data_IF_625166394146
#
_entry.id   IF_625166394146
#
_cell.length_a   1.000
_cell.length_b   1.000
_cell.length_c   1.000
_cell.angle_alpha   90.00
_cell.angle_beta   90.00
_cell.angle_gamma   90.00
#
_symmetry.space_group_name_H-M   'P 1'
#
loop_
_entity.id
_entity.type
_entity.pdbx_description
1 polymer ?
#
# COMPACT_ATOMS: atom_id res chain seq x y z
N UNK A 1 -27.63 -7.65 42.72
CA UNK A 1 -27.95 -7.53 41.72
C UNK A 1 -27.82 -6.51 40.45
N UNK A 2 -27.50 -4.99 40.80
CA UNK A 2 -27.86 -3.52 40.31
C UNK A 2 -25.74 -3.87 39.73
N UNK A 3 -24.60 -4.31 40.22
CA UNK A 3 -23.13 -4.33 40.20
C UNK A 3 -23.23 -5.56 39.18
N UNK A 4 -23.57 -6.95 38.84
CA UNK A 4 -23.55 -7.94 37.72
C UNK A 4 -24.12 -7.61 36.41
N UNK A 5 -25.10 -6.69 36.56
CA UNK A 5 -25.75 -5.99 35.02
C UNK A 5 -24.61 -4.40 35.05
N UNK A 6 -24.10 -4.18 35.57
CA UNK A 6 -23.26 -2.95 35.38
C UNK A 6 -21.97 -3.78 34.37
N UNK A 7 -21.54 -5.08 34.97
CA UNK A 7 -20.50 -5.21 34.69
C UNK A 7 -20.52 -6.06 33.32
N UNK A 8 -21.84 -7.22 33.13
CA UNK A 8 -22.15 -7.33 32.44
C UNK A 8 -22.19 -6.61 30.79
N UNK A 9 -22.81 -5.29 31.08
CA UNK A 9 -22.50 -4.07 29.94
C UNK A 9 -21.43 -3.39 29.51
N UNK A 10 -20.18 -3.63 30.20
CA UNK A 10 -19.32 -3.05 30.02
C UNK A 10 -18.27 -4.31 29.18
N UNK A 11 -18.80 -5.53 29.47
CA UNK A 11 -17.83 -6.59 28.98
C UNK A 11 -18.43 -6.53 27.23
N UNK A 12 -19.65 -6.61 27.23
CA UNK A 12 -20.46 -6.66 26.02
C UNK A 12 -19.96 -5.01 25.34
N UNK A 13 -19.90 -3.93 25.83
CA UNK A 13 -19.12 -3.05 25.35
C UNK A 13 -17.36 -3.51 24.79
N UNK A 14 -16.65 -3.63 25.76
CA UNK A 14 -15.49 -4.34 25.13
C UNK A 14 -15.25 -4.93 24.18
N UNK A 15 -16.45 -6.05 24.24
CA UNK A 15 -16.28 -6.85 22.88
C UNK A 15 -16.40 -6.42 21.52
N UNK A 16 -17.59 -5.67 21.56
CA UNK A 16 -17.65 -4.69 20.36
C UNK A 16 -16.88 -3.99 19.88
N UNK A 17 -16.00 -3.31 20.31
CA UNK A 17 -14.63 -2.50 20.53
C UNK A 17 -13.75 -3.29 20.07
N UNK A 18 -13.71 -4.26 20.11
CA UNK A 18 -12.67 -5.51 19.68
C UNK A 18 -12.26 -5.67 18.02
N UNK A 19 -13.33 -5.51 17.77
CA UNK A 19 -13.38 -6.25 15.49
C UNK A 19 -12.85 -4.73 15.25
N UNK A 20 -12.57 -3.92 15.48
CA UNK A 20 -12.47 -2.76 14.62
C UNK A 20 -11.19 -2.71 13.65
N UNK A 21 -10.20 -3.30 13.92
CA UNK A 21 -8.72 -2.71 14.06
C UNK A 21 -8.61 -3.74 12.92
N UNK A 22 -9.23 -4.85 11.97
CA UNK A 22 -8.98 -5.18 10.82
C UNK A 22 -9.79 -4.32 9.96
N UNK A 23 -10.74 -3.01 9.98
CA UNK A 23 -11.40 -2.31 8.84
C UNK A 23 -10.02 -1.25 8.59
N UNK A 24 -8.98 -1.38 8.65
CA UNK A 24 -7.87 0.01 8.65
C UNK A 24 -7.34 -0.69 8.03
N UNK A 25 -7.48 -0.73 6.64
CA UNK A 25 -6.81 -1.53 5.50
C UNK A 25 -5.16 -1.34 5.09
N UNK A 26 -4.76 -2.33 5.57
CA UNK A 26 -3.01 -2.27 5.48
C UNK A 26 -2.97 -1.63 4.27
N UNK A 27 -1.36 -1.72 4.15
CA UNK A 27 -0.91 -1.44 2.95
C UNK A 27 -1.06 -2.36 1.90
N UNK A 28 -1.93 -1.71 0.01
CA UNK A 28 -1.91 -2.49 -0.70
C UNK A 28 -0.45 -2.66 -1.23
N UNK A 29 -0.27 -4.37 -1.62
CA UNK A 29 1.29 -4.47 -2.06
C UNK A 29 0.60 -5.69 -2.69
N UNK A 30 1.59 -5.69 -3.86
CA UNK A 30 0.98 -7.30 -4.42
C UNK A 30 1.56 -8.29 -3.38
N UNK A 31 0.48 -9.38 -3.77
CA UNK A 31 0.86 -10.66 -3.30
C UNK A 31 2.57 -11.57 -3.53
N UNK A 32 2.59 -12.79 -3.18
CA UNK A 32 3.84 -13.02 -3.78
C UNK A 32 4.19 -13.36 -4.93
N UNK A 33 5.03 -13.35 -5.57
CA UNK A 33 5.14 -14.02 -6.97
C UNK A 33 4.53 -15.58 -6.83
N UNK A 34 4.94 -16.18 -6.11
CA UNK A 34 4.13 -17.64 -6.63
C UNK A 34 2.44 -17.65 -6.02
N UNK A 35 2.20 -16.46 -5.29
CA UNK A 35 0.67 -16.48 -5.52
C UNK A 35 0.12 -16.40 -6.03
N UNK A 36 0.49 -15.04 -6.68
CA UNK A 36 0.08 -14.28 -8.34
C UNK A 36 0.05 -15.22 -9.09
N UNK A 37 1.15 -16.11 -9.57
CA UNK A 37 1.54 -17.50 -10.52
C UNK A 37 0.25 -18.00 -10.24
N UNK A 38 0.06 -18.73 -9.22
CA UNK A 38 -1.41 -19.99 -8.99
C UNK A 38 -2.74 -18.82 -9.29
N UNK A 39 -2.89 -17.51 -9.32
CA UNK A 39 -4.30 -16.98 -9.67
C UNK A 39 -3.71 -15.97 -11.32
N UNK A 40 -2.94 -17.00 -11.70
CA UNK A 40 -2.70 -15.92 -13.36
C UNK A 40 -2.83 -17.41 -14.14
N UNK A 41 -2.59 -18.81 -13.49
CA UNK A 41 -2.28 -19.63 -14.58
C UNK A 41 -3.54 -19.87 -15.34
N UNK A 42 -3.45 -19.85 -16.69
CA UNK A 42 -4.39 -19.91 -17.81
C UNK A 42 -4.66 -18.54 -18.37
N UNK A 43 -4.25 -17.75 -17.60
CA UNK A 43 -4.10 -16.40 -18.47
C UNK A 43 -3.56 -16.07 -19.67
N UNK A 44 -3.38 -15.33 -20.47
CA UNK A 44 -2.26 -14.49 -21.08
C UNK A 44 -1.38 -13.37 -20.32
N UNK A 45 -1.59 -13.14 -18.96
CA UNK A 45 -0.52 -12.38 -18.19
C UNK A 45 0.65 -13.51 -18.08
N UNK A 46 1.46 -12.25 -17.80
CA UNK A 46 3.30 -12.44 -17.08
C UNK A 46 3.33 -11.85 -16.33
N UNK A 47 3.90 -12.10 -15.18
CA UNK A 47 4.35 -11.79 -13.91
C UNK A 47 6.15 -11.73 -14.17
N UNK A 48 6.78 -10.54 -13.97
CA UNK A 48 8.08 -10.06 -13.91
C UNK A 48 8.87 -10.26 -12.80
N UNK A 49 9.82 -9.95 -12.61
CA UNK A 49 10.65 -10.38 -11.82
C UNK A 49 10.75 -9.04 -10.45
N UNK A 50 10.99 -8.02 -11.01
CA UNK A 50 10.13 -6.64 -10.24
C UNK A 50 8.58 -6.88 -9.83
N UNK A 51 7.57 -7.50 -9.77
CA UNK A 51 6.51 -7.94 -9.91
C UNK A 51 5.91 -6.66 -11.01
N UNK A 52 5.82 -6.37 -11.99
CA UNK A 52 5.69 -6.08 -13.06
C UNK A 52 4.26 -7.32 -13.03
N UNK A 53 2.83 -7.17 -13.36
CA UNK A 53 2.52 -8.04 -14.36
C UNK A 53 1.78 -7.17 -15.82
N UNK A 54 1.90 -8.05 -16.65
CA UNK A 54 1.84 -7.34 -17.71
C UNK A 54 1.30 -8.38 -19.18
N UNK A 55 0.04 -8.02 -19.58
CA UNK A 55 -1.39 -8.51 -20.39
C UNK A 55 -0.77 -8.23 -21.77
N UNK A 56 -0.80 -9.46 -22.60
CA UNK A 56 -0.76 -8.74 -23.77
C UNK A 56 -1.22 -9.91 -25.12
N UNK A 57 -1.88 -8.68 -25.67
CA UNK A 57 -2.80 -9.18 -26.69
C UNK A 57 -2.51 -8.29 -28.38
N UNK A 58 -1.84 -9.32 -29.21
CA UNK A 58 -1.91 -8.56 -30.46
C UNK A 58 -0.56 -7.92 -30.39
N UNK A 59 -1.16 -6.43 -30.75
CA UNK A 59 -0.33 -5.28 -30.65
C UNK A 59 -0.13 -4.57 -29.49
N UNK A 60 -1.64 -4.63 -28.45
CA UNK A 60 -1.12 -4.17 -27.26
C UNK A 60 -0.85 -4.55 -26.32
N UNK A 61 0.13 -4.49 -25.59
CA UNK A 61 0.56 -4.69 -24.31
C UNK A 61 0.43 -3.48 -23.02
N UNK A 62 -0.22 -4.11 -22.08
CA UNK A 62 -0.63 -3.44 -20.35
C UNK A 62 0.20 -4.13 -19.59
N UNK A 63 0.93 -3.11 -19.43
CA UNK A 63 1.60 -3.96 -18.01
C UNK A 63 1.44 -2.77 -16.35
N UNK A 64 1.55 -3.40 -15.67
CA UNK A 64 1.05 -2.58 -14.13
C UNK A 64 2.42 -2.98 -12.93
N UNK A 65 2.83 -2.19 -12.88
CA UNK A 65 3.92 -2.32 -11.99
C UNK A 65 3.52 -1.62 -10.49
N UNK A 66 4.03 -2.11 -9.22
CA UNK A 66 4.28 -1.73 -8.00
C UNK A 66 5.67 -0.89 -8.00
N UNK A 67 5.30 1.03 -7.44
CA UNK A 67 6.42 1.67 -7.10
C UNK A 67 6.54 1.48 -5.80
N UNK A 68 7.62 1.30 -5.29
CA UNK A 68 8.62 1.84 -4.15
C UNK A 68 8.50 3.14 -3.74
N UNK A 69 8.60 3.43 -2.40
CA UNK A 69 8.78 4.80 -1.93
C UNK A 69 10.12 5.14 -2.15
N UNK A 70 10.90 4.22 -2.40
CA UNK A 70 12.44 4.51 -2.93
C UNK A 70 12.54 5.49 -4.43
N UNK A 71 12.21 4.43 -5.20
CA UNK A 71 11.84 4.76 -6.82
C UNK A 71 11.01 6.21 -6.53
N UNK A 72 9.61 5.90 -5.67
CA UNK A 72 9.45 7.41 -6.23
C UNK A 72 10.00 9.11 -5.80
N UNK A 73 10.64 8.64 -4.88
CA UNK A 73 11.63 9.16 -4.05
C UNK A 73 12.71 9.89 -5.22
N UNK A 74 13.39 8.58 -5.89
CA UNK A 74 14.50 9.05 -6.81
C UNK A 74 13.83 9.95 -8.12
N UNK A 75 12.43 9.54 -8.24
CA UNK A 75 12.04 10.66 -9.57
C UNK A 75 11.43 12.10 -8.82
N UNK A 76 11.20 12.34 -7.77
CA UNK A 76 10.97 13.32 -7.26
C UNK A 76 12.21 14.42 -6.41
N UNK A 77 13.49 13.76 -6.40
CA UNK A 77 14.41 14.50 -5.50
C UNK A 77 14.35 15.56 -4.81
N UNK A 78 13.74 17.08 -5.22
CA UNK A 78 13.85 17.80 -4.89
C UNK A 78 12.33 18.08 -4.12
N UNK A 79 11.41 17.42 -4.34
CA UNK A 79 10.21 17.17 -3.53
C UNK A 79 10.60 16.22 -1.99
N UNK A 80 11.56 15.48 -2.38
CA UNK A 80 12.06 14.33 -1.28
C UNK A 80 12.83 14.47 0.27
N UNK A 81 14.11 15.70 -0.29
CA UNK A 81 14.82 15.92 0.38
C UNK A 81 13.99 16.98 1.63
N UNK A 82 13.43 17.65 1.74
CA UNK A 82 12.44 18.61 2.80
C UNK A 82 11.20 18.06 3.06
N UNK A 83 11.84 16.62 3.20
CA UNK A 83 10.58 15.84 3.89
C UNK A 83 10.05 16.39 5.03
N UNK A 84 8.42 17.08 5.03
CA UNK A 84 8.14 16.78 6.18
C UNK A 84 6.72 15.21 6.38
N UNK A 85 7.17 14.93 7.47
CA UNK A 85 6.17 13.59 8.06
C UNK A 85 5.09 13.73 8.01
N UNK A 86 3.83 12.81 8.35
CA UNK A 86 2.70 13.15 8.24
C UNK A 86 1.91 14.12 8.97
N UNK A 87 2.38 15.03 9.56
CA UNK A 87 1.99 15.82 10.44
C UNK A 87 1.77 17.04 9.05
N UNK A 88 2.35 17.09 8.46
CA UNK A 88 2.15 18.07 7.77
C UNK A 88 1.13 17.71 6.53
N UNK A 89 0.11 19.09 6.30
CA UNK A 89 -0.64 19.21 5.58
C UNK A 89 -0.79 19.14 4.09
N UNK A 90 0.33 19.38 3.54
CA UNK A 90 0.85 19.49 2.23
C UNK A 90 2.38 18.95 2.18
N UNK A 91 2.72 17.29 2.00
CA UNK A 91 4.00 16.68 1.61
C UNK A 91 4.48 17.29 0.18
N UNK A 92 5.59 17.60 0.69
CA UNK A 92 6.33 18.37 -0.56
C UNK A 92 6.54 17.21 -1.71
N UNK A 93 6.30 15.77 -1.51
CA UNK A 93 6.81 14.76 -2.45
C UNK A 93 4.84 14.28 -2.62
N UNK A 94 4.77 14.13 -3.86
CA UNK A 94 2.73 13.93 -4.54
C UNK A 94 2.43 12.84 -4.03
N UNK A 95 3.71 11.40 -3.69
CA UNK A 95 3.03 10.30 -3.58
C UNK A 95 3.95 9.93 -2.09
N UNK A 96 4.66 9.84 -1.37
CA UNK A 96 5.04 9.76 -0.68
C UNK A 96 5.34 10.26 0.73
N UNK A 97 5.85 10.54 1.80
CA UNK A 97 6.74 11.16 2.98
C UNK A 97 7.88 11.75 2.78
N UNK A 98 8.14 11.80 1.56
CA UNK A 98 9.83 12.18 1.19
C UNK A 98 10.46 10.48 1.65
N UNK A 99 11.77 12.00 2.06
CA UNK A 99 13.11 10.94 2.91
C UNK A 99 13.07 10.89 4.43
N UNK A 100 11.52 11.48 5.18
CA UNK A 100 11.33 11.76 5.91
C UNK A 100 10.95 10.12 7.15
N UNK A 101 11.83 10.06 8.10
CA UNK A 101 11.76 9.05 9.01
C UNK A 101 11.11 9.10 9.79
N UNK A 102 10.48 7.97 10.44
CA UNK A 102 9.44 8.31 12.01
C UNK A 102 10.84 8.19 13.22
N UNK A 103 10.69 9.16 13.75
CA UNK A 103 11.56 9.11 15.07
C UNK A 103 11.49 8.18 16.04
N UNK A 104 10.31 7.47 16.11
CA UNK A 104 9.85 7.10 16.81
C UNK A 104 9.72 5.13 16.58
N UNK A 105 9.63 4.85 15.27
CA UNK A 105 10.09 3.33 14.83
C UNK A 105 11.05 3.28 13.90
N UNK A 106 11.96 4.21 13.53
CA UNK A 106 12.94 4.03 12.83
C UNK A 106 12.54 4.09 11.23
N UNK A 107 11.60 4.15 10.72
CA UNK A 107 11.30 3.69 9.78
C UNK A 107 10.15 4.86 8.78
N UNK A 108 10.09 4.93 7.53
CA UNK A 108 9.40 5.83 6.46
C UNK A 108 8.00 5.16 6.56
N UNK A 109 6.91 6.05 6.85
CA UNK A 109 5.78 5.13 6.72
C UNK A 109 5.21 5.55 5.13
N UNK A 110 4.68 4.45 4.96
CA UNK A 110 4.55 4.93 3.03
C UNK A 110 2.35 5.27 3.43
N UNK A 111 2.90 6.54 2.59
CA UNK A 111 1.10 7.27 2.33
C UNK A 111 0.31 6.89 1.35
N UNK A 112 0.60 6.61 0.23
CA UNK A 112 -0.15 6.07 -0.95
C UNK A 112 0.51 4.51 -1.22
N UNK A 113 -0.22 3.91 -1.79
CA UNK A 113 -0.08 2.88 -2.99
C UNK A 113 0.18 2.92 -4.40
N UNK A 114 1.13 3.26 -4.90
CA UNK A 114 1.05 3.68 -6.31
C UNK A 114 1.24 2.30 -7.44
N UNK A 115 0.74 2.54 -8.62
CA UNK A 115 0.54 1.53 -9.34
C UNK A 115 1.34 2.13 -10.68
N UNK A 116 2.47 1.95 -11.46
CA UNK A 116 2.63 2.25 -12.85
C UNK A 116 1.89 1.85 -13.76
N UNK A 117 1.55 1.98 -14.91
CA UNK A 117 0.97 1.53 -15.64
C UNK A 117 1.31 1.88 -17.22
N UNK A 118 1.72 1.23 -17.76
CA UNK A 118 1.94 1.45 -19.38
C UNK A 118 1.36 0.41 -20.10
N UNK A 119 0.92 1.53 -21.02
CA UNK A 119 0.14 1.03 -22.55
C UNK A 119 0.94 1.30 -23.75
N UNK A 120 1.40 -0.09 -24.23
CA UNK A 120 1.68 0.36 -25.33
C UNK A 120 0.56 -0.25 -26.80
N UNK A 121 1.08 0.44 -27.98
CA UNK A 121 -0.38 -0.30 -28.74
C UNK A 121 0.57 0.20 -30.20
N UNK A 122 1.35 -1.07 -30.57
CA UNK A 122 2.11 -1.04 -31.62
C UNK A 122 1.57 -0.77 -33.27
#
# INVERSE_FOLDING_TARGET
>A
MYAYKKISILAAVALLLGCGHYLIPGRFQPLEAAQQQTGIQGSSMKILDDGTVTFVQNRLEVSVRPMTDEELNRQYPAQSTNASGPADELPSNPFTYGNWIDPRTGKSPQRLSVFRITVKNY
#
